data_IF_775041582511
#
_entry.id   IF_775041582511
#
_cell.length_a   1.000
_cell.length_b   1.000
_cell.length_c   1.000
_cell.angle_alpha   90.00
_cell.angle_beta   90.00
_cell.angle_gamma   90.00
#
_symmetry.space_group_name_H-M   'P 1'
#
loop_
_entity.id
_entity.type
_entity.pdbx_description
1 polymer ?
#
# COMPACT_ATOMS: atom_id res chain seq x y z
N UNK A 1 -2.90 28.29 -3.90
CA UNK A 1 -2.62 27.86 -5.18
C UNK A 1 -1.30 26.65 -4.68
N UNK A 2 -1.74 25.64 -5.22
CA UNK A 2 -0.86 24.47 -5.46
C UNK A 2 0.50 24.90 -5.18
N UNK A 3 1.23 24.42 -4.19
CA UNK A 3 2.70 24.40 -3.81
C UNK A 3 3.32 23.75 -4.47
N UNK A 4 3.76 23.17 -5.89
CA UNK A 4 4.11 22.23 -6.29
C UNK A 4 5.35 22.38 -6.53
N UNK A 5 6.35 21.81 -5.24
CA UNK A 5 7.76 21.74 -5.13
C UNK A 5 8.32 20.24 -4.70
N UNK A 6 8.96 19.97 -6.42
CA UNK A 6 9.50 18.86 -5.82
C UNK A 6 8.62 16.98 -6.19
N UNK A 7 8.95 16.09 -6.96
CA UNK A 7 8.67 15.04 -6.65
C UNK A 7 7.20 14.34 -5.62
N UNK A 8 6.67 15.48 -4.62
CA UNK A 8 5.83 15.18 -4.01
C UNK A 8 4.28 15.96 -3.96
N UNK A 9 3.44 15.33 -3.33
CA UNK A 9 2.01 15.78 -3.61
C UNK A 9 1.56 15.93 -1.48
N UNK A 10 1.25 17.18 -1.21
CA UNK A 10 0.96 17.53 -0.38
C UNK A 10 -0.64 17.03 -0.06
N UNK A 11 -0.83 16.16 1.49
CA UNK A 11 -2.24 15.73 1.83
C UNK A 11 -3.14 16.41 1.50
N UNK A 12 -2.69 17.70 1.58
CA UNK A 12 -4.42 18.67 1.89
C UNK A 12 -4.59 18.54 -0.20
N UNK A 13 -3.43 18.38 -1.13
CA UNK A 13 -3.96 18.28 -2.70
C UNK A 13 -4.50 16.78 -3.08
N UNK A 14 -4.20 15.72 -2.79
CA UNK A 14 -4.11 14.33 -3.05
C UNK A 14 -6.09 14.69 -3.01
N UNK A 15 -7.10 15.00 -2.62
CA UNK A 15 -8.62 14.51 -2.30
C UNK A 15 -8.93 15.65 -3.73
N UNK A 16 -7.97 16.62 -4.10
CA UNK A 16 -8.26 17.55 -5.44
C UNK A 16 -8.00 16.75 -6.72
N UNK A 17 -6.80 16.36 -6.41
CA UNK A 17 -6.00 15.22 -7.54
C UNK A 17 -7.27 13.98 -8.14
N UNK A 18 -7.22 13.26 -6.36
CA UNK A 18 -8.59 11.65 -7.32
C UNK A 18 -9.24 12.31 -7.41
N UNK A 19 -10.07 12.99 -7.56
CA UNK A 19 -11.37 13.96 -7.90
C UNK A 19 -10.88 14.67 -9.59
N UNK A 20 -10.00 15.00 -9.60
CA UNK A 20 -9.74 15.68 -11.05
C UNK A 20 -9.65 14.20 -11.82
N UNK A 21 -8.84 13.22 -11.13
CA UNK A 21 -8.60 11.64 -12.16
C UNK A 21 -10.06 11.02 -12.32
N UNK A 22 -11.06 11.61 -11.78
CA UNK A 22 -12.51 11.03 -11.97
C UNK A 22 -12.40 9.47 -10.95
N UNK A 23 -11.23 9.40 -9.95
CA UNK A 23 -10.97 8.05 -9.22
C UNK A 23 -12.25 8.42 -8.52
N UNK A 24 -12.82 7.07 -8.27
CA UNK A 24 -14.02 6.60 -7.21
C UNK A 24 -13.26 6.37 -5.99
N UNK A 25 -13.85 7.07 -4.83
CA UNK A 25 -13.52 6.55 -3.47
C UNK A 25 -14.62 6.65 -2.44
N UNK A 26 -14.87 5.80 -1.32
CA UNK A 26 -15.42 6.65 -0.47
C UNK A 26 -15.11 7.41 0.51
N UNK A 27 -15.46 8.28 1.33
CA UNK A 27 -15.18 9.14 2.50
C UNK A 27 -13.86 8.22 3.38
N UNK A 28 -14.64 7.02 4.01
CA UNK A 28 -13.96 6.12 4.42
C UNK A 28 -12.50 6.06 4.02
N UNK A 29 -12.33 5.35 2.58
CA UNK A 29 -11.37 5.01 1.81
C UNK A 29 -10.13 6.62 1.88
N UNK A 30 -10.60 7.69 1.62
CA UNK A 30 -9.81 8.58 1.21
C UNK A 30 -9.21 9.17 3.00
N UNK A 31 -9.79 9.35 3.94
CA UNK A 31 -9.51 9.52 5.33
C UNK A 31 -8.42 8.43 5.29
N UNK A 32 -8.48 7.02 4.81
CA UNK A 32 -7.56 5.68 5.51
C UNK A 32 -5.97 6.58 4.28
N UNK A 33 -6.62 6.86 3.00
CA UNK A 33 -5.25 7.23 2.21
C UNK A 33 -4.31 8.30 2.87
N UNK A 34 -5.20 9.41 3.01
CA UNK A 34 -4.98 10.73 3.87
C UNK A 34 -3.68 10.15 5.09
N UNK A 35 -4.39 9.10 6.23
CA UNK A 35 -3.86 8.36 7.34
C UNK A 35 -2.74 7.58 6.71
N UNK A 36 -3.15 7.10 5.71
CA UNK A 36 -1.71 6.15 5.61
C UNK A 36 -0.63 7.04 5.02
N UNK A 37 -0.97 8.16 4.30
CA UNK A 37 0.19 8.78 3.50
C UNK A 37 1.26 9.21 4.52
N UNK A 38 0.09 10.02 5.58
CA UNK A 38 0.98 10.79 6.90
C UNK A 38 1.88 9.78 7.64
N UNK A 39 1.48 8.45 7.85
CA UNK A 39 2.24 7.56 9.19
C UNK A 39 2.92 6.82 8.10
N UNK A 40 3.22 6.32 6.76
CA UNK A 40 4.02 6.25 5.94
C UNK A 40 5.48 7.06 4.66
N UNK A 41 4.22 8.34 4.61
CA UNK A 41 5.21 9.11 3.50
C UNK A 41 5.11 10.30 4.19
N UNK A 42 5.15 10.72 5.44
CA UNK A 42 5.39 11.82 6.36
C UNK A 42 4.68 12.76 5.44
N UNK A 43 3.55 12.85 5.43
CA UNK A 43 1.73 13.65 5.05
C UNK A 43 2.33 14.04 3.61
N UNK A 44 3.01 13.25 2.62
CA UNK A 44 3.12 13.35 1.08
C UNK A 44 2.94 12.35 0.41
N UNK A 45 2.22 12.28 -0.24
CA UNK A 45 2.42 11.33 -1.72
C UNK A 45 3.51 11.49 -2.84
N UNK A 46 4.49 10.69 -2.70
CA UNK A 46 5.41 10.03 -3.84
C UNK A 46 4.63 10.50 -5.13
N UNK A 47 5.22 11.13 -6.23
CA UNK A 47 4.73 11.16 -7.44
C UNK A 47 5.10 9.71 -7.95
N UNK A 48 6.12 8.64 -7.99
CA UNK A 48 6.60 7.77 -7.84
C UNK A 48 5.38 6.69 -7.42
N UNK A 49 4.82 6.79 -5.99
CA UNK A 49 3.96 5.94 -5.76
C UNK A 49 2.73 6.04 -6.51
N UNK A 50 2.24 7.08 -6.50
CA UNK A 50 0.95 7.94 -7.19
C UNK A 50 0.68 7.13 -8.45
N UNK A 51 1.89 7.43 -9.64
CA UNK A 51 1.79 7.20 -11.00
C UNK A 51 1.80 5.33 -11.19
N UNK A 52 2.59 4.80 -10.00
CA UNK A 52 2.52 3.08 -10.28
C UNK A 52 1.36 2.36 -10.26
N UNK A 53 1.32 3.15 -9.00
CA UNK A 53 -0.64 2.61 -8.30
C UNK A 53 -1.73 3.10 -9.29
N UNK A 54 -1.34 4.17 -10.02
CA UNK A 54 -2.49 4.31 -10.53
C UNK A 54 -1.99 3.86 -12.53
N UNK A 55 -1.01 3.52 -12.72
CA UNK A 55 -0.51 2.88 -14.04
C UNK A 55 -0.53 1.15 -14.52
N UNK A 56 -1.01 0.79 -12.80
CA UNK A 56 -1.54 -0.69 -12.71
C UNK A 56 -2.59 -0.84 -12.17
N UNK A 57 -3.47 0.45 -11.99
CA UNK A 57 -4.75 0.25 -11.01
C UNK A 57 -5.65 -1.16 -11.84
N UNK A 58 -5.49 -1.36 -12.48
CA UNK A 58 -6.66 -2.30 -13.55
C UNK A 58 -5.78 -4.22 -12.98
N UNK A 59 -4.72 -3.79 -12.67
CA UNK A 59 -4.16 -5.19 -11.68
C UNK A 59 -3.74 -5.32 -10.47
N UNK A 60 -4.68 -5.91 -9.62
CA UNK A 60 -4.60 -5.67 -8.19
C UNK A 60 -3.44 -6.64 -7.82
N UNK A 61 -2.75 -7.46 -8.21
CA UNK A 61 -1.59 -8.38 -8.05
C UNK A 61 -0.62 -6.80 -8.10
N UNK A 62 -0.13 -6.31 -9.38
CA UNK A 62 0.90 -5.33 -9.41
C UNK A 62 0.60 -4.25 -8.54
N UNK A 63 -0.72 -3.43 -8.10
CA UNK A 63 -1.10 -2.73 -7.34
C UNK A 63 -0.62 -2.96 -6.19
N UNK A 64 -0.71 -4.28 -5.97
CA UNK A 64 -0.35 -4.79 -4.19
C UNK A 64 1.26 -4.78 -4.09
N UNK A 65 1.99 -4.93 -5.35
CA UNK A 65 3.57 -5.11 -5.35
C UNK A 65 4.05 -3.49 -4.99
N UNK A 66 3.28 -2.93 -5.75
CA UNK A 66 3.63 -1.09 -5.87
C UNK A 66 3.85 -0.94 -4.54
N UNK A 67 2.42 -1.10 -3.75
CA UNK A 67 2.11 -1.02 -2.46
C UNK A 67 3.82 -1.17 -1.37
N UNK A 68 4.03 -2.55 -1.49
CA UNK A 68 4.53 -3.15 -0.87
C UNK A 68 5.87 -2.29 -0.67
N UNK A 69 6.44 -2.46 -2.15
CA UNK A 69 7.73 -2.03 -2.28
C UNK A 69 8.00 -0.29 -2.02
N UNK A 70 6.40 0.33 -2.02
CA UNK A 70 6.86 1.60 -1.05
C UNK A 70 6.86 2.01 -0.04
N UNK A 71 6.28 0.76 0.50
CA UNK A 71 6.49 0.54 2.00
C UNK A 71 7.72 0.04 2.73
N UNK A 72 8.67 -0.57 1.62
CA UNK A 72 9.90 -0.76 2.23
C UNK A 72 10.50 0.40 2.19
N UNK A 73 10.95 1.09 3.29
CA UNK A 73 11.21 2.22 3.77
C UNK A 73 12.51 1.86 3.71
N UNK A 74 13.80 0.78 4.43
CA UNK A 74 14.60 0.48 4.36
C UNK A 74 15.22 0.27 3.36
N UNK A 75 14.46 -0.08 2.09
CA UNK A 75 15.15 -0.89 0.71
C UNK A 75 15.82 -2.22 1.07
N UNK A 76 15.65 -3.07 1.78
CA UNK A 76 16.17 -4.24 2.04
C UNK A 76 16.01 -5.25 1.35
N UNK A 77 14.44 -4.93 0.75
CA UNK A 77 13.46 -5.55 -0.33
C UNK A 77 13.08 -6.87 0.66
N UNK A 78 12.81 -6.85 1.99
CA UNK A 78 11.94 -7.58 2.78
C UNK A 78 11.39 -6.62 3.11
N UNK A 79 10.23 -7.35 4.07
CA UNK A 79 9.19 -6.54 4.74
C UNK A 79 8.85 -7.16 6.39
N UNK A 80 9.53 -6.00 7.01
CA UNK A 80 9.02 -5.94 8.30
C UNK A 80 7.84 -6.13 9.09
N UNK A 81 7.69 -5.76 10.69
CA UNK A 81 6.66 -6.24 10.94
C UNK A 81 5.59 -4.16 11.09
N UNK A 82 7.21 -3.44 10.92
CA UNK A 82 5.99 -2.14 11.12
C UNK A 82 5.38 -1.95 9.13
N UNK A 83 5.88 -2.44 8.13
CA UNK A 83 5.51 -2.70 6.67
C UNK A 83 4.39 -3.48 6.65
N UNK A 84 4.65 -4.34 7.22
CA UNK A 84 3.49 -5.70 7.36
C UNK A 84 2.25 -4.98 7.70
N UNK A 85 2.36 -4.02 8.70
CA UNK A 85 0.88 -3.46 9.49
C UNK A 85 0.50 -2.40 8.82
N UNK A 86 1.68 -1.42 7.86
CA UNK A 86 1.13 -0.46 7.02
C UNK A 86 0.48 -1.27 6.15
N UNK A 87 0.74 -2.49 5.63
CA UNK A 87 -0.06 -2.78 4.19
C UNK A 87 -1.33 -3.69 4.89
N UNK A 88 -1.35 -4.40 5.97
CA UNK A 88 -2.94 -5.02 6.10
C UNK A 88 -4.12 -3.89 6.52
N UNK A 89 -3.18 -2.43 6.92
CA UNK A 89 -4.13 -1.27 7.21
C UNK A 89 -4.67 -1.07 6.07
N UNK A 90 -3.76 -0.62 5.05
CA UNK A 90 -3.86 -0.47 3.63
C UNK A 90 -5.26 -1.27 2.66
N UNK A 91 -5.00 -2.77 3.02
CA UNK A 91 -5.96 -3.85 2.15
C UNK A 91 -7.34 -3.76 3.11
N UNK A 92 -7.30 -3.72 4.45
CA UNK A 92 -8.79 -3.41 5.37
C UNK A 92 -9.21 -2.53 4.74
N UNK A 93 -8.82 -1.34 4.13
CA UNK A 93 -10.04 -0.28 3.63
C UNK A 93 -10.29 -0.61 2.33
N UNK A 94 -9.81 -1.69 1.87
CA UNK A 94 -10.64 -1.97 0.27
C UNK A 94 -11.11 -3.49 0.18
N UNK A 95 -10.82 -4.43 1.57
CA UNK A 95 -11.35 -5.22 2.38
C UNK A 95 -11.82 -5.19 3.51
N UNK A 96 -12.62 -4.86 3.81
CA UNK A 96 -12.65 -5.14 5.53
C UNK A 96 -12.88 -6.57 6.07
N UNK A 97 -13.06 -7.55 5.47
CA UNK A 97 -13.32 -9.09 5.50
C UNK A 97 -11.98 -10.10 5.69
N UNK A 98 -10.97 -9.15 5.54
CA UNK A 98 -9.65 -9.69 5.06
C UNK A 98 -9.54 -9.79 6.58
N UNK A 99 -8.80 -11.35 6.95
CA UNK A 99 -8.54 -11.64 7.91
C UNK A 99 -7.35 -10.97 8.85
N UNK A 100 -7.39 -10.77 9.67
CA UNK A 100 -6.25 -10.23 10.91
C UNK A 100 -4.96 -10.90 11.19
N UNK A 101 -4.37 -11.17 10.26
CA UNK A 101 -3.30 -12.03 10.12
C UNK A 101 -2.43 -11.52 11.13
N UNK A 102 -1.27 -11.84 12.15
CA UNK A 102 -0.18 -11.19 13.03
C UNK A 102 0.85 -11.47 12.30
N UNK A 103 2.14 -10.92 12.39
CA UNK A 103 3.45 -10.58 11.54
C UNK A 103 3.85 -12.25 12.06
N UNK A 104 4.54 -12.50 13.00
CA UNK A 104 4.38 -13.74 13.36
C UNK A 104 4.30 -14.72 12.33
N UNK A 105 2.42 -14.94 12.26
CA UNK A 105 2.32 -16.05 11.43
C UNK A 105 2.06 -15.97 9.87
N UNK A 106 2.27 -14.88 9.24
CA UNK A 106 3.11 -13.88 7.91
C UNK A 106 3.87 -14.79 7.50
N UNK A 107 4.69 -13.92 8.33
CA UNK A 107 6.35 -14.32 7.89
C UNK A 107 6.47 -16.37 7.75
N UNK A 108 5.31 -16.96 8.81
CA UNK A 108 5.21 -18.23 8.87
C UNK A 108 4.95 -18.84 7.84
N UNK A 109 4.35 -18.33 7.03
CA UNK A 109 3.45 -18.55 6.27
C UNK A 109 3.95 -18.13 4.45
N UNK A 110 4.33 -17.00 4.36
CA UNK A 110 4.92 -16.53 3.20
C UNK A 110 6.56 -16.89 2.84
N UNK A 111 7.17 -17.14 4.05
CA UNK A 111 8.68 -17.53 4.08
C UNK A 111 8.43 -18.66 3.29
N UNK A 112 8.93 -18.93 1.93
CA UNK A 112 8.53 -20.23 1.22
C UNK A 112 10.10 -20.55 1.00
N UNK A 113 11.13 -20.20 1.10
CA UNK A 113 12.82 -20.43 0.93
C UNK A 113 13.03 -20.87 2.15
N UNK A 114 12.30 -20.34 3.51
CA UNK A 114 13.25 -20.37 4.47
C UNK A 114 14.27 -19.62 5.05
N UNK A 115 14.35 -18.83 4.61
CA UNK A 115 15.75 -18.13 4.78
C UNK A 115 15.21 -17.33 5.79
N UNK A 116 13.95 -17.25 6.59
CA UNK A 116 13.63 -16.53 8.37
C UNK A 116 13.05 -15.12 7.90
N UNK A 117 12.87 -14.42 6.79
CA UNK A 117 12.35 -13.79 6.11
C UNK A 117 11.26 -13.26 5.33
N UNK A 118 10.72 -12.48 4.83
CA UNK A 118 9.47 -12.36 3.68
C UNK A 118 10.03 -11.09 2.83
N UNK A 119 10.58 -11.97 1.65
CA UNK A 119 10.61 -10.59 0.53
C UNK A 119 9.25 -10.03 -0.04
N UNK A 120 9.83 -9.22 -0.75
CA UNK A 120 8.65 -8.26 -1.67
C UNK A 120 7.84 -9.06 -2.45
N UNK A 121 8.86 -9.53 -3.09
CA UNK A 121 7.33 -10.86 -3.85
C UNK A 121 6.97 -12.03 -3.16
N UNK A 122 7.66 -12.70 -1.92
CA UNK A 122 6.62 -13.76 -1.15
C UNK A 122 5.61 -12.82 -0.72
N UNK A 123 5.84 -11.37 0.26
CA UNK A 123 4.64 -10.81 0.24
C UNK A 123 3.15 -10.54 -0.73
N UNK A 124 3.91 -10.27 -1.46
CA UNK A 124 2.87 -9.89 -2.53
C UNK A 124 1.97 -11.05 -2.93
N UNK A 125 2.82 -12.28 -3.19
CA UNK A 125 1.87 -13.93 -3.71
C UNK A 125 0.77 -13.80 -2.37
N UNK A 126 1.43 -13.61 -1.29
CA UNK A 126 1.13 -14.40 0.18
C UNK A 126 -0.28 -13.38 0.41
N UNK A 127 -0.87 -11.96 0.05
CA UNK A 127 -1.79 -11.32 -0.11
C UNK A 127 -2.50 -11.12 -1.33
N UNK A 128 -1.93 -11.58 -2.57
CA UNK A 128 -2.89 -12.39 -3.66
C UNK A 128 -4.12 -13.25 -3.06
N UNK A 129 -2.89 -14.27 -2.83
CA UNK A 129 -3.59 -15.63 -2.42
C UNK A 129 -4.72 -15.22 -1.41
N UNK A 130 -4.53 -14.71 -0.06
CA UNK A 130 -5.37 -14.19 1.26
C UNK A 130 -6.33 -13.36 0.91
N UNK A 131 -6.06 -12.41 -0.29
CA UNK A 131 -7.14 -11.08 -0.68
C UNK A 131 -8.15 -11.93 -1.44
N UNK A 132 -9.11 -12.32 -1.27
CA UNK A 132 -9.75 -13.43 -1.99
C UNK A 132 -11.16 -12.11 -2.96
N UNK A 133 -10.49 -10.91 -2.40
CA UNK A 133 -12.22 -10.05 -3.11
C UNK A 133 -10.86 -8.48 -3.27
N UNK A 134 -9.48 -8.21 -3.50
CA UNK A 134 -8.80 -7.55 -3.46
C UNK A 134 -9.17 -6.30 -5.18
N UNK A 135 -10.42 -5.99 -4.99
CA UNK A 135 -10.95 -4.97 -6.40
C UNK A 135 -10.12 -3.95 -5.34
N UNK A 136 -9.34 -3.17 -5.83
CA UNK A 136 -8.81 -1.43 -6.06
C UNK A 136 -9.53 -0.89 -6.84
#
# INVERSE_FOLDING_TARGET
>A
MPTFCGDLIDLTDVPVLLKRLDFSCTEDQMAGYLTFLRDCHGGKLPLEVGIASLGVADDAREVMRVHIHALDRDRDGFVDEFEFKATVQLCLLHDPSLAKVNFNKFVEEADTDKDGKVSIAEATEWFCEHGQNLKM
#
